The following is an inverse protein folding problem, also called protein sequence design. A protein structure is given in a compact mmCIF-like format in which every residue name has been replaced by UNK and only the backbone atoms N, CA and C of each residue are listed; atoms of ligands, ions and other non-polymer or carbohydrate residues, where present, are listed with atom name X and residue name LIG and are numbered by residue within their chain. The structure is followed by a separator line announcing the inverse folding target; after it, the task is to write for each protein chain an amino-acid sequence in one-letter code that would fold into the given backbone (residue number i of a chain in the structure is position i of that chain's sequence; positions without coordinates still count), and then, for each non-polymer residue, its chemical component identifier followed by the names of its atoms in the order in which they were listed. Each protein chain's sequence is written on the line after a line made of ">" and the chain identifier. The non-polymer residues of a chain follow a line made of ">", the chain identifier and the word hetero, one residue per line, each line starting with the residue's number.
data_IF_809850849087
#
_entry.id   IF_809850849087
#
_cell.length_a   1.000
_cell.length_b   1.000
_cell.length_c   1.000
_cell.angle_alpha   90.00
_cell.angle_beta   90.00
_cell.angle_gamma   90.00
#
_symmetry.space_group_name_H-M   'P 1'
#
loop_
_entity.id
_entity.type
_entity.pdbx_description
1 polymer ?
#
# COMPACT_ATOMS: atom_id res chain seq x y z
N UNK A 1 60.96 -8.67 26.91
CA UNK A 1 59.40 -8.02 26.24
C UNK A 1 58.96 -7.17 26.73
N UNK A 2 58.86 -5.70 26.89
CA UNK A 2 58.60 -4.61 27.94
C UNK A 2 56.92 -4.90 28.10
N UNK A 3 56.74 -4.02 29.06
CA UNK A 3 55.39 -4.08 29.58
C UNK A 3 54.67 -2.90 28.82
N UNK A 4 55.20 -1.89 28.15
CA UNK A 4 54.48 -1.22 26.68
C UNK A 4 53.87 -1.32 26.16
N UNK A 5 53.98 -3.12 25.53
CA UNK A 5 53.17 -3.49 24.67
C UNK A 5 52.27 -4.33 25.78
N UNK A 6 52.05 -4.53 26.58
CA UNK A 6 50.92 -4.88 27.15
C UNK A 6 49.90 -4.02 27.44
N UNK A 7 49.67 -2.95 27.91
CA UNK A 7 49.21 -1.57 27.74
C UNK A 7 48.61 -1.26 26.50
N UNK A 8 48.59 -1.15 25.24
CA UNK A 8 48.37 -0.81 24.28
C UNK A 8 47.73 -2.01 23.67
N UNK A 9 47.94 -3.19 23.61
CA UNK A 9 46.86 -4.03 23.59
C UNK A 9 45.44 -3.94 24.24
N UNK A 10 45.72 -3.32 25.18
CA UNK A 10 44.40 -3.38 26.32
C UNK A 10 43.81 -2.21 25.45
N UNK A 11 44.21 -0.74 25.04
CA UNK A 11 43.84 0.00 24.65
C UNK A 11 43.40 -0.14 23.21
N UNK A 12 43.76 -1.33 22.52
CA UNK A 12 43.20 -1.35 21.50
C UNK A 12 42.05 -1.93 21.21
N UNK A 13 42.07 -3.38 22.18
CA UNK A 13 40.50 -4.05 22.79
C UNK A 13 39.59 -2.87 23.47
N UNK A 14 40.20 -1.84 24.10
CA UNK A 14 39.31 -1.14 24.67
C UNK A 14 38.54 -0.33 23.49
N UNK A 15 38.84 0.45 22.06
CA UNK A 15 38.54 0.97 21.60
C UNK A 15 37.55 0.09 20.08
N UNK A 16 37.63 -1.47 19.89
CA UNK A 16 36.52 -2.00 19.90
C UNK A 16 35.62 -2.82 20.08
N UNK A 17 35.78 -1.77 21.56
CA UNK A 17 34.52 -2.43 22.53
C UNK A 17 33.53 -1.10 22.48
N UNK A 18 33.82 -0.24 21.43
CA UNK A 18 32.36 0.84 21.12
C UNK A 18 31.80 -0.03 20.64
N UNK A 19 31.23 -1.15 21.18
CA UNK A 19 29.91 -1.85 20.80
C UNK A 19 28.78 -1.13 19.89
N UNK A 20 29.03 -1.62 18.65
CA UNK A 20 27.88 -1.17 17.93
C UNK A 20 26.53 -1.59 18.22
N UNK A 21 26.08 -0.68 19.74
CA UNK A 21 24.75 -0.97 20.24
C UNK A 21 23.88 -1.15 19.35
N UNK A 22 23.00 -2.35 19.68
CA UNK A 22 22.14 -2.99 18.23
C UNK A 22 21.09 -2.01 18.58
N UNK A 23 20.49 -1.05 17.02
CA UNK A 23 19.55 -0.51 17.20
C UNK A 23 18.35 -0.69 18.04
N UNK A 24 17.50 0.10 18.61
CA UNK A 24 15.98 -0.05 18.97
C UNK A 24 15.32 -0.03 18.14
N UNK A 25 14.01 -0.49 18.75
CA UNK A 25 12.82 -0.16 17.77
C UNK A 25 12.39 0.70 17.00
N UNK A 26 12.28 1.82 17.95
CA UNK A 26 12.35 3.67 18.04
C UNK A 26 13.26 3.81 16.58
N UNK A 27 14.45 3.42 16.86
CA UNK A 27 15.70 4.25 16.02
C UNK A 27 15.35 3.06 14.47
N UNK A 28 14.93 2.01 14.42
CA UNK A 28 14.55 1.78 13.16
C UNK A 28 13.04 2.07 12.47
N UNK A 29 12.17 2.00 13.40
CA UNK A 29 11.14 3.07 12.85
C UNK A 29 11.60 4.21 12.09
N UNK A 30 12.16 4.81 12.92
CA UNK A 30 12.23 6.24 12.26
C UNK A 30 12.84 6.05 11.09
N UNK A 31 14.06 5.38 11.28
CA UNK A 31 14.76 4.86 9.53
C UNK A 31 13.51 4.59 8.81
N UNK A 32 12.83 4.03 8.68
CA UNK A 32 11.67 3.57 7.64
C UNK A 32 10.49 4.63 7.59
N UNK A 33 10.48 5.41 8.77
CA UNK A 33 9.72 6.69 8.23
C UNK A 33 10.72 7.97 7.64
N UNK A 34 11.52 7.77 7.83
CA UNK A 34 12.51 8.65 6.42
C UNK A 34 12.72 8.21 5.10
N UNK A 35 12.90 6.60 5.21
CA UNK A 35 12.42 5.67 3.74
C UNK A 35 11.51 5.95 2.90
N UNK A 36 10.24 5.91 4.17
CA UNK A 36 9.05 6.17 3.39
C UNK A 36 8.68 7.63 2.64
N UNK A 37 9.28 8.91 3.55
CA UNK A 37 9.67 10.05 2.55
C UNK A 37 10.54 9.94 1.32
N UNK A 38 11.35 9.24 0.85
CA UNK A 38 11.97 9.04 -0.10
C UNK A 38 11.14 8.31 -1.19
N UNK A 39 10.77 7.48 -0.34
CA UNK A 39 9.74 6.73 -1.62
C UNK A 39 8.73 7.77 -2.23
N UNK A 40 8.54 8.77 -1.97
CA UNK A 40 7.09 9.55 -2.12
C UNK A 40 7.43 10.44 -2.85
N UNK A 41 8.67 10.88 -3.47
CA UNK A 41 9.23 11.47 -4.65
C UNK A 41 8.82 10.86 -6.18
N UNK A 42 7.87 10.97 -6.87
CA UNK A 42 7.66 10.18 -8.15
C UNK A 42 6.88 11.24 -8.98
N UNK A 43 6.91 11.45 -9.98
CA UNK A 43 6.61 11.98 -11.19
C UNK A 43 5.06 11.30 -11.03
N UNK A 44 4.91 9.98 -11.02
CA UNK A 44 3.34 9.42 -10.91
C UNK A 44 2.58 9.67 -9.69
N UNK A 45 3.32 10.15 -8.59
CA UNK A 45 3.12 10.55 -7.82
C UNK A 45 2.58 11.95 -7.49
N UNK A 46 3.15 13.19 -8.14
CA UNK A 46 2.69 13.99 -8.49
C UNK A 46 1.76 14.67 -9.83
N UNK A 47 1.79 13.36 -10.49
CA UNK A 47 0.66 13.77 -11.51
C UNK A 47 -0.74 13.09 -10.82
N UNK A 48 -0.30 11.96 -10.28
CA UNK A 48 -1.91 11.48 -9.08
C UNK A 48 -2.50 12.82 -8.43
N UNK A 49 -1.54 13.59 -7.83
CA UNK A 49 -2.07 14.47 -6.56
C UNK A 49 -2.57 15.91 -7.68
N UNK A 50 -2.01 16.29 -8.98
CA UNK A 50 -2.68 17.23 -9.65
C UNK A 50 -4.14 16.43 -9.84
N UNK A 51 -4.33 15.83 -10.12
CA UNK A 51 -5.43 14.91 -10.72
C UNK A 51 -6.45 15.50 -9.02
N UNK A 52 -6.00 14.73 -7.97
CA UNK A 52 -7.13 14.63 -6.99
C UNK A 52 -6.83 16.39 -6.55
N UNK A 53 -5.99 17.41 -6.93
CA UNK A 53 -6.64 18.82 -6.45
C UNK A 53 -7.24 19.30 -7.83
N UNK A 54 -7.22 18.83 -8.79
CA UNK A 54 -8.67 19.31 -10.12
C UNK A 54 -10.00 18.95 -9.59
N UNK A 55 -10.10 17.83 -8.88
CA UNK A 55 -10.80 16.92 -7.90
C UNK A 55 -11.77 17.83 -7.05
N UNK A 56 -11.04 17.73 -6.10
CA UNK A 56 -11.20 18.54 -4.97
C UNK A 56 -11.23 20.48 -4.73
N UNK A 57 -10.22 20.89 -5.78
CA UNK A 57 -10.55 22.70 -5.74
C UNK A 57 -11.68 22.77 -6.67
N UNK A 58 -12.65 21.86 -7.52
CA UNK A 58 -13.50 22.33 -8.11
C UNK A 58 -14.79 22.32 -7.29
N UNK A 59 -14.84 22.04 -6.12
CA UNK A 59 -15.95 22.39 -4.92
C UNK A 59 -15.33 23.45 -4.06
N UNK A 60 -14.22 24.62 -4.06
CA UNK A 60 -13.53 25.61 -3.63
C UNK A 60 -14.03 26.55 -4.10
N UNK A 61 -14.32 28.11 -3.50
CA UNK A 61 -14.91 29.04 -3.86
C UNK A 61 -13.58 29.89 -4.24
N UNK A 62 -12.83 29.70 -4.14
CA UNK A 62 -11.56 30.77 -4.26
C UNK A 62 -10.76 31.67 -3.26
N UNK A 63 -11.26 31.02 -1.71
CA UNK A 63 -11.38 31.20 -0.65
C UNK A 63 -9.61 30.83 0.09
N UNK A 64 -8.99 29.87 -0.48
CA UNK A 64 -7.64 29.42 0.13
C UNK A 64 -6.64 29.98 0.24
N UNK A 65 -6.02 30.02 -1.17
CA UNK A 65 -4.88 31.02 -1.18
C UNK A 65 -4.56 32.24 -2.20
N UNK A 66 -4.10 33.00 -2.56
CA UNK A 66 -3.85 34.13 -3.88
C UNK A 66 -3.19 33.12 -4.67
N UNK A 67 -2.06 32.92 -4.67
CA UNK A 67 -1.66 31.31 -5.04
C UNK A 67 -2.65 30.34 -6.28
N UNK A 68 -3.70 30.06 -5.14
CA UNK A 68 -4.36 29.20 -5.47
C UNK A 68 -5.65 29.52 -6.52
N UNK A 69 -5.83 30.81 -6.30
CA UNK A 69 -7.04 32.22 -7.30
C UNK A 69 -6.29 32.26 -8.08
N UNK A 70 -4.71 32.22 -8.11
CA UNK A 70 -4.41 32.33 -9.67
C UNK A 70 -4.13 31.51 -10.65
N UNK A 71 -4.22 30.14 -9.93
CA UNK A 71 -4.47 29.22 -10.51
C UNK A 71 -5.94 28.44 -11.08
N UNK A 72 -6.89 28.70 -10.10
CA UNK A 72 -8.28 28.66 -10.47
C UNK A 72 -8.88 28.50 -11.84
N UNK A 73 -8.81 29.53 -12.52
CA UNK A 73 -9.55 29.35 -13.70
C UNK A 73 -8.92 28.24 -14.45
N UNK A 74 -7.56 28.23 -14.68
CA UNK A 74 -6.61 26.81 -15.61
C UNK A 74 -7.36 25.39 -14.80
N UNK A 75 -7.36 25.01 -13.33
CA UNK A 75 -7.84 23.86 -12.48
C UNK A 75 -9.25 23.68 -13.20
N UNK A 76 -10.24 24.56 -13.10
CA UNK A 76 -11.58 24.95 -13.54
C UNK A 76 -11.50 24.14 -15.15
N UNK A 77 -11.02 24.87 -15.59
CA UNK A 77 -11.36 24.36 -17.21
C UNK A 77 -10.68 22.92 -17.08
N UNK A 78 -9.19 22.48 -16.72
CA UNK A 78 -8.70 21.00 -17.17
C UNK A 78 -9.80 20.09 -16.24
N UNK A 79 -10.26 20.40 -15.02
CA UNK A 79 -11.39 19.35 -14.28
C UNK A 79 -12.25 19.42 -15.66
N UNK A 80 -13.05 20.21 -15.65
CA UNK A 80 -14.13 19.98 -16.81
C UNK A 80 -14.34 19.60 -18.12
N UNK A 81 -12.77 19.17 -18.88
CA UNK A 81 -12.47 18.60 -19.47
C UNK A 81 -11.84 17.32 -19.74
N UNK A 82 -11.13 17.03 -18.12
CA UNK A 82 -10.51 15.68 -18.04
C UNK A 82 -11.20 15.23 -17.10
N UNK A 83 -12.03 15.68 -15.90
CA UNK A 83 -12.51 14.65 -14.80
C UNK A 83 -14.03 14.76 -14.74
N UNK A 84 -14.93 16.14 -14.86
CA UNK A 84 -16.05 16.45 -15.55
C UNK A 84 -16.50 15.51 -16.36
N UNK A 85 -16.99 14.37 -16.40
CA UNK A 85 -17.30 13.86 -17.75
C UNK A 85 -18.74 13.60 -17.73
N UNK A 86 -19.49 13.69 -19.27
CA UNK A 86 -20.78 13.55 -19.39
C UNK A 86 -20.86 11.52 -19.56
N UNK A 87 -21.61 11.40 -18.40
CA UNK A 87 -21.71 9.67 -18.86
C UNK A 87 -22.38 9.04 -19.86
N UNK A 88 -22.87 10.06 -20.66
CA UNK A 88 -23.76 9.49 -21.58
C UNK A 88 -22.75 10.00 -23.06
N UNK A 89 -22.00 10.38 -23.08
CA UNK A 89 -21.13 11.69 -24.09
C UNK A 89 -19.77 11.72 -24.26
N UNK A 90 -18.57 10.44 -24.32
CA UNK A 90 -17.63 10.55 -24.45
C UNK A 90 -16.97 11.12 -24.80
N UNK A 91 -16.35 12.57 -24.56
CA UNK A 91 -15.36 13.27 -25.49
C UNK A 91 -13.62 13.09 -25.28
N UNK A 92 -13.18 12.39 -26.48
CA UNK A 92 -12.14 12.35 -25.84
C UNK A 92 -11.43 13.37 -26.31
N UNK A 93 -10.25 13.89 -24.97
CA UNK A 93 -8.86 14.79 -25.51
C UNK A 93 -8.46 14.54 -26.90
N UNK A 94 -7.98 16.01 -27.94
CA UNK A 94 -6.96 15.73 -28.69
C UNK A 94 -5.55 15.98 -27.92
N UNK A 95 -4.62 15.78 -28.91
CA UNK A 95 -3.07 16.20 -28.11
C UNK A 95 -2.96 17.36 -28.15
N UNK A 96 -3.61 18.27 -28.68
CA UNK A 96 -3.66 19.76 -28.18
C UNK A 96 -3.74 19.99 -27.23
N UNK A 97 -4.80 19.02 -26.60
CA UNK A 97 -5.44 19.65 -25.60
C UNK A 97 -4.39 18.89 -24.11
N UNK A 98 -3.64 17.86 -24.29
CA UNK A 98 -2.83 16.75 -23.17
C UNK A 98 -1.31 18.20 -23.68
N UNK A 99 -1.35 18.73 -24.42
CA UNK A 99 -0.37 19.99 -24.81
C UNK A 99 -0.36 20.77 -23.94
N UNK A 100 -1.74 21.78 -23.80
CA UNK A 100 -1.76 22.79 -22.82
C UNK A 100 -2.09 22.38 -21.83
N UNK A 101 -2.51 21.19 -21.25
CA UNK A 101 -2.79 20.39 -19.97
C UNK A 101 -1.48 20.35 -19.34
N UNK A 102 -0.59 19.95 -19.90
CA UNK A 102 1.01 19.56 -19.06
C UNK A 102 1.43 21.06 -19.47
N UNK A 103 1.07 21.76 -20.26
CA UNK A 103 1.91 23.12 -20.38
C UNK A 103 1.58 23.74 -18.62
N UNK A 104 0.22 23.78 -18.49
CA UNK A 104 -0.24 24.41 -17.41
C UNK A 104 -0.10 23.86 -16.05
N UNK A 105 -0.02 22.49 -16.51
CA UNK A 105 0.75 21.82 -15.03
C UNK A 105 1.89 22.05 -14.74
N UNK A 106 2.81 22.51 -15.83
CA UNK A 106 4.34 22.64 -15.45
C UNK A 106 4.26 24.02 -14.74
N UNK A 107 3.41 24.80 -15.15
CA UNK A 107 3.55 26.65 -14.63
C UNK A 107 2.87 26.20 -12.83
N UNK A 108 1.86 25.37 -12.76
CA UNK A 108 1.25 24.43 -11.49
C UNK A 108 2.23 24.23 -10.60
N UNK A 109 3.45 23.62 -11.29
CA UNK A 109 3.90 22.44 -10.39
C UNK A 109 4.62 22.73 -9.25
N UNK A 110 4.91 23.67 -9.09
CA UNK A 110 5.56 23.71 -7.83
C UNK A 110 4.61 24.03 -6.53
N UNK A 111 3.38 24.42 -6.88
CA UNK A 111 2.06 24.80 -6.06
C UNK A 111 1.36 23.06 -5.80
N UNK A 112 1.74 22.75 -6.94
CA UNK A 112 0.86 21.24 -6.74
C UNK A 112 1.72 20.06 -5.73
N UNK A 113 3.59 20.45 -6.25
CA UNK A 113 4.36 19.69 -5.19
C UNK A 113 4.16 19.98 -3.67
N UNK A 114 4.06 21.48 -3.55
CA UNK A 114 4.10 21.90 -1.77
C UNK A 114 2.70 22.00 -1.29
N UNK A 115 1.66 21.47 -1.87
CA UNK A 115 0.51 22.01 -1.49
C UNK A 115 -0.41 20.26 -0.94
N UNK A 116 -0.51 20.53 0.28
CA UNK A 116 -1.45 19.30 0.45
C UNK A 116 -2.91 19.27 0.31
N UNK A 117 -3.49 18.54 -0.52
CA UNK A 117 -4.69 18.16 -1.22
C UNK A 117 -5.51 18.50 -0.23
N UNK A 118 -5.37 18.30 1.49
CA UNK A 118 -6.11 17.57 2.13
C UNK A 118 -6.73 20.00 2.54
N UNK A 119 -5.79 20.59 2.36
CA UNK A 119 -6.88 21.89 2.21
C UNK A 119 -7.92 22.16 1.78
N UNK A 120 -8.26 21.60 0.68
CA UNK A 120 -8.94 21.72 -0.16
C UNK A 120 -10.81 20.77 0.43
N UNK A 121 -11.87 20.79 0.18
CA UNK A 121 -13.07 19.98 0.51
C UNK A 121 -12.43 18.70 0.04
N UNK A 122 -13.33 17.61 0.87
CA UNK A 122 -12.96 16.51 0.84
C UNK A 122 -13.62 15.98 -0.40
N UNK A 123 -13.29 14.88 -0.57
CA UNK A 123 -13.81 13.99 -2.68
C UNK A 123 -15.29 13.91 -2.40
N UNK A 124 -15.41 13.36 -0.89
CA UNK A 124 -17.33 13.46 -0.48
C UNK A 124 -18.24 15.04 -0.86
N UNK A 125 -17.28 15.75 -0.45
CA UNK A 125 -17.84 17.08 -0.50
C UNK A 125 -17.74 17.66 -2.27
N UNK A 126 -16.99 17.41 -2.64
CA UNK A 126 -16.69 17.45 -4.46
C UNK A 126 -17.38 16.77 -5.03
N UNK A 127 -17.74 15.19 -5.01
CA UNK A 127 -18.78 13.93 -6.08
C UNK A 127 -20.44 14.85 -5.38
N UNK A 128 -20.37 14.93 -3.94
CA UNK A 128 -21.94 15.56 -3.83
C UNK A 128 -21.92 17.00 -4.66
N UNK A 129 -21.32 17.63 -4.83
CA UNK A 129 -21.33 19.37 -5.53
C UNK A 129 -21.79 18.68 -6.57
N UNK A 130 -20.79 17.89 -7.31
CA UNK A 130 -21.01 17.67 -9.25
C UNK A 130 -22.32 16.60 -9.27
N UNK A 131 -22.45 15.48 -8.57
CA UNK A 131 -22.88 14.89 -9.44
C UNK A 131 -24.38 14.36 -8.30
N UNK A 132 -24.41 14.85 -6.76
CA UNK A 132 -25.45 15.42 -5.67
C UNK A 132 -26.91 15.63 -6.34
N UNK A 133 -27.66 14.77 -5.41
CA UNK A 133 -29.15 15.61 -5.96
C UNK A 133 -29.47 17.51 -5.04
N UNK A 134 -30.31 17.93 -5.82
CA UNK A 134 -30.62 18.93 -4.80
C UNK A 134 -30.30 19.42 -3.23
N UNK A 135 -30.35 18.19 -2.70
CA UNK A 135 -29.93 18.59 -1.01
C UNK A 135 -28.55 18.01 -0.93
N UNK A 136 -28.37 17.44 -1.51
CA UNK A 136 -26.38 17.02 -1.62
C UNK A 136 -25.70 18.40 -1.96
N UNK A 137 -26.20 18.88 -3.11
CA UNK A 137 -25.85 20.02 -3.55
C UNK A 137 -25.77 20.99 -2.45
N UNK A 138 -26.84 21.26 -1.50
CA UNK A 138 -26.00 22.68 -0.67
C UNK A 138 -26.28 22.14 0.74
N UNK A 139 -25.68 21.02 0.86
CA UNK A 139 -25.03 20.12 2.02
C UNK A 139 -23.77 21.27 2.60
N UNK A 140 -23.60 21.87 3.99
CA UNK A 140 -22.70 22.24 4.21
C UNK A 140 -20.98 21.59 4.08
N UNK A 141 -20.05 21.96 3.68
CA UNK A 141 -18.87 20.83 3.82
C UNK A 141 -18.28 20.93 4.78
N UNK A 142 -17.71 19.67 5.03
CA UNK A 142 -17.01 19.11 6.63
C UNK A 142 -16.19 19.96 6.92
N UNK A 143 -16.28 20.27 8.27
CA UNK A 143 -14.79 20.86 8.63
C UNK A 143 -14.61 20.70 10.12
N UNK A 144 -13.19 21.07 10.55
CA UNK A 144 -12.88 20.35 11.50
C UNK A 144 -12.89 18.97 12.15
N UNK A 145 -12.53 18.42 12.85
CA UNK A 145 -12.58 16.74 13.29
C UNK A 145 -13.45 16.13 11.71
N UNK A 146 -14.85 16.57 11.93
CA UNK A 146 -15.57 15.49 10.93
C UNK A 146 -15.14 15.49 9.61
N UNK A 147 -14.18 16.78 9.13
CA UNK A 147 -13.17 16.71 7.85
C UNK A 147 -12.09 16.10 8.51
N UNK A 148 -11.07 15.76 9.14
CA UNK A 148 -10.12 15.17 9.65
C UNK A 148 -10.61 13.83 9.35
N UNK A 149 -11.69 13.40 9.91
CA UNK A 149 -12.33 11.71 9.99
C UNK A 149 -12.70 10.89 8.13
N UNK A 150 -12.95 12.18 7.68
CA UNK A 150 -14.08 11.90 6.21
C UNK A 150 -12.55 11.90 5.72
N UNK A 151 -11.69 12.41 5.51
CA UNK A 151 -10.52 12.49 4.68
C UNK A 151 -9.86 11.27 4.87
N UNK A 152 -9.73 10.93 6.45
CA UNK A 152 -8.75 9.42 6.69
C UNK A 152 -9.31 8.19 5.79
N UNK A 153 -10.53 8.08 5.86
CA UNK A 153 -11.56 7.21 5.06
C UNK A 153 -11.48 7.39 3.94
N UNK A 154 -11.38 8.93 3.15
CA UNK A 154 -11.18 8.85 1.36
C UNK A 154 -9.89 8.08 1.52
N UNK A 155 -8.70 8.84 2.07
CA UNK A 155 -7.17 8.36 1.49
C UNK A 155 -7.12 6.64 2.48
N UNK A 156 -7.80 5.73 3.12
CA UNK A 156 -7.67 4.78 3.30
C UNK A 156 -8.52 3.73 2.17
N UNK A 157 -9.79 4.10 1.56
CA UNK A 157 -10.46 3.29 0.81
C UNK A 157 -9.74 3.76 -0.99
N UNK A 158 -9.30 4.95 -1.32
CA UNK A 158 -8.53 5.02 -2.44
C UNK A 158 -7.20 4.14 -2.31
N UNK A 159 -6.46 4.01 -1.18
CA UNK A 159 -5.32 3.46 -1.19
C UNK A 159 -5.93 2.06 -1.32
N UNK A 160 -6.69 1.13 -0.69
CA UNK A 160 -7.16 -0.43 -0.97
C UNK A 160 -7.41 -0.16 -2.54
N UNK A 161 -8.59 0.70 -2.94
CA UNK A 161 -8.85 0.51 -4.53
C UNK A 161 -7.65 0.33 -5.43
N UNK A 162 -6.71 1.46 -4.97
CA UNK A 162 -5.44 1.77 -6.10
C UNK A 162 -4.95 -0.10 -6.02
N UNK A 163 -4.32 -0.39 -4.94
CA UNK A 163 -3.28 -1.50 -5.15
C UNK A 163 -4.28 -2.69 -5.44
N UNK A 164 -5.51 -2.90 -5.00
CA UNK A 164 -6.15 -4.10 -5.35
C UNK A 164 -7.16 -3.65 -6.69
N UNK A 165 -7.24 -2.85 -7.35
CA UNK A 165 -7.61 -3.19 -9.33
C UNK A 165 -6.78 -2.88 -9.62
N UNK A 166 -5.29 -2.40 -9.27
CA UNK A 166 -4.07 -2.28 -10.22
C UNK A 166 -3.77 -1.34 -11.25
N UNK A 167 -4.84 -0.64 -10.94
CA UNK A 167 -4.90 0.93 -11.90
C UNK A 167 -4.01 1.89 -11.75
N UNK A 168 -3.54 2.61 -10.68
CA UNK A 168 -2.88 3.61 -10.77
C UNK A 168 -1.60 3.19 -9.45
N UNK A 169 -1.50 1.79 -9.45
CA UNK A 169 -0.28 1.82 -9.20
C UNK A 169 0.35 1.56 -7.77
N UNK A 170 1.55 0.72 -7.10
CA UNK A 170 1.88 0.57 -6.01
C UNK A 170 2.47 1.93 -5.01
N UNK A 171 2.93 2.93 -6.16
CA UNK A 171 3.36 4.16 -5.48
C UNK A 171 2.29 5.01 -5.33
N UNK A 172 1.31 5.03 -5.79
CA UNK A 172 -0.07 5.67 -5.62
C UNK A 172 -0.98 5.43 -4.30
N UNK A 173 -0.89 4.16 -3.99
CA UNK A 173 -1.55 3.36 -2.91
C UNK A 173 -0.65 3.86 -1.80
N UNK A 174 0.96 3.46 -1.63
CA UNK A 174 1.70 3.99 -0.88
C UNK A 174 1.24 5.83 -0.72
N UNK A 175 1.16 6.47 -1.51
CA UNK A 175 0.94 7.39 -1.61
C UNK A 175 0.06 7.60 -0.18
N UNK A 176 -1.30 7.70 -1.26
CA UNK A 176 -2.47 7.55 -0.25
C UNK A 176 -2.80 7.28 1.47
N UNK A 177 -1.84 5.76 1.37
CA UNK A 177 -1.89 4.76 2.90
C UNK A 177 -0.70 6.33 3.55
N UNK A 178 -0.20 7.01 3.59
CA UNK A 178 1.16 7.69 3.96
C UNK A 178 -0.27 9.43 4.18
N UNK A 179 -0.77 9.08 4.01
CA UNK A 179 -2.09 10.24 4.09
C UNK A 179 -3.10 10.14 5.34
N UNK A 180 -3.20 9.17 5.72
CA UNK A 180 -3.88 8.33 6.74
C UNK A 180 -3.57 8.32 7.98
N UNK A 181 -3.72 8.71 8.77
CA UNK A 181 -3.50 9.19 10.43
C UNK A 181 -4.50 8.18 11.17
N UNK A 182 -4.54 7.02 11.17
CA UNK A 182 -5.19 6.16 12.20
C UNK A 182 -5.37 6.24 13.50
N UNK A 183 -4.32 7.11 14.15
CA UNK A 183 -4.85 7.32 15.61
C UNK A 183 -5.65 8.58 16.19
N UNK A 184 -6.36 9.24 14.71
CA UNK A 184 -7.32 10.01 14.79
C UNK A 184 -8.68 9.22 14.83
N UNK A 185 -8.36 7.90 14.79
CA UNK A 185 -9.60 7.10 14.11
C UNK A 185 -10.76 6.52 15.50
N UNK A 186 -11.06 6.83 15.61
CA UNK A 186 -11.73 5.77 17.19
C UNK A 186 -11.50 4.46 16.62
N UNK A 187 -11.13 3.66 17.57
CA UNK A 187 -11.17 2.29 18.08
C UNK A 187 -12.01 1.15 17.24
N UNK A 188 -12.16 0.72 16.22
CA UNK A 188 -13.20 0.45 15.53
C UNK A 188 -12.45 -0.94 14.53
N UNK A 189 -13.38 -1.53 13.59
CA UNK A 189 -13.17 -2.28 12.92
C UNK A 189 -12.91 -1.78 11.11
N UNK A 190 -13.57 -0.57 10.90
CA UNK A 190 -12.41 0.35 10.49
C UNK A 190 -11.16 0.75 10.33
N UNK A 191 -10.86 1.26 11.44
CA UNK A 191 -9.25 1.46 12.25
C UNK A 191 -8.61 -0.14 11.86
N UNK A 192 -9.06 -1.26 12.53
CA UNK A 192 -8.41 -1.82 12.34
C UNK A 192 -7.85 -2.56 10.51
N UNK A 193 -9.06 -2.58 9.83
CA UNK A 193 -8.87 -3.26 8.44
C UNK A 193 -7.88 -2.24 7.81
N UNK A 194 -7.98 -0.58 8.46
CA UNK A 194 -6.71 0.28 7.70
C UNK A 194 -5.23 0.03 8.29
N UNK A 195 -4.85 -0.03 9.54
CA UNK A 195 -4.36 -0.62 9.90
C UNK A 195 -3.46 -1.81 9.45
N UNK A 196 -4.02 -2.43 9.21
CA UNK A 196 -4.02 -4.19 8.14
C UNK A 196 -3.42 -3.98 6.89
N UNK A 197 -4.23 -2.60 6.41
CA UNK A 197 -3.48 -2.84 4.93
C UNK A 197 -2.67 -1.41 4.87
N UNK A 198 -2.01 -0.89 5.66
CA UNK A 198 -1.39 0.01 5.82
C UNK A 198 0.22 -0.95 5.97
N UNK A 199 -0.11 -1.87 7.37
CA UNK A 199 0.96 -3.07 7.25
C UNK A 199 1.64 -3.48 6.18
N UNK A 200 0.33 -4.05 5.41
CA UNK A 200 0.73 -5.01 4.26
C UNK A 200 1.28 -4.38 3.11
N UNK A 201 1.00 -2.83 2.88
CA UNK A 201 1.68 -2.04 1.63
C UNK A 201 3.05 -1.77 2.39
N UNK A 202 3.23 -1.04 3.20
CA UNK A 202 4.88 -1.33 4.51
C UNK A 202 5.21 -2.76 4.04
N UNK A 203 5.28 -3.47 4.32
CA UNK A 203 5.70 -4.76 3.92
C UNK A 203 6.28 -4.94 2.41
N UNK A 204 5.17 -4.62 1.58
CA UNK A 204 5.40 -5.07 0.15
C UNK A 204 6.85 -3.91 -0.37
N UNK A 205 6.72 -2.81 0.93
CA UNK A 205 7.73 -1.83 0.14
C UNK A 205 9.28 -1.57 1.00
N UNK A 206 9.40 -2.88 2.07
CA UNK A 206 10.83 -3.35 2.89
C UNK A 206 10.53 -2.41 4.02
N UNK A 207 9.32 -1.53 4.24
CA UNK A 207 9.48 -0.93 5.49
C UNK A 207 9.02 -1.81 6.69
N UNK A 208 9.60 -2.95 7.02
CA UNK A 208 9.42 -4.11 7.69
C UNK A 208 9.05 -3.19 9.31
N UNK A 209 9.72 -2.17 9.93
CA UNK A 209 8.97 -1.56 11.24
C UNK A 209 7.98 -0.70 11.30
N UNK A 210 7.77 -0.28 10.06
CA UNK A 210 6.43 0.30 9.93
C UNK A 210 5.48 -0.54 9.80
N UNK A 211 5.30 -1.53 8.83
CA UNK A 211 4.50 -2.74 8.69
C UNK A 211 4.50 -2.87 10.49
N UNK A 212 5.25 -3.84 10.96
CA UNK A 212 5.20 -4.52 12.51
C UNK A 212 4.79 -3.60 13.43
N UNK A 213 4.95 -2.09 12.88
CA UNK A 213 4.05 -1.16 14.32
C UNK A 213 2.53 -1.14 14.22
N UNK A 214 2.36 -1.37 12.55
CA UNK A 214 0.66 -0.78 12.12
C UNK A 214 -0.20 -2.51 12.82
N UNK A 215 0.93 -3.35 12.61
CA UNK A 215 0.18 -4.97 12.47
C UNK A 215 -0.01 -4.97 14.30
N UNK A 216 1.23 -5.13 14.95
CA UNK A 216 1.32 -5.18 16.30
C UNK A 216 0.13 -4.62 17.22
N UNK A 217 -0.14 -3.62 16.79
CA UNK A 217 -1.90 -2.68 17.10
C UNK A 217 -2.14 -2.94 16.52
N UNK A 218 -2.90 -3.49 15.27
CA UNK A 218 -3.94 -3.92 15.52
C UNK A 218 -3.97 -5.58 16.23
N UNK A 219 -3.12 -6.05 16.19
CA UNK A 219 -3.36 -7.73 17.06
C UNK A 219 -3.37 -7.04 18.55
N UNK A 220 -3.28 -6.50 19.29
CA UNK A 220 -3.46 -5.49 20.31
C UNK A 220 -5.13 -5.05 20.36
N UNK A 221 -5.42 -4.73 19.49
CA UNK A 221 -6.81 -4.61 19.28
C UNK A 221 -8.37 -5.43 19.38
N UNK A 222 -7.31 -6.38 18.49
CA UNK A 222 -7.96 -8.30 18.48
C UNK A 222 -8.09 -8.63 19.43
N UNK A 223 -6.97 -8.74 20.09
CA UNK A 223 -6.76 -9.31 21.90
C UNK A 223 -7.72 -9.04 22.90
N UNK A 224 -7.91 -7.28 22.59
CA UNK A 224 -8.93 -6.85 23.41
C UNK A 224 -10.45 -6.84 23.39
N UNK A 225 -10.89 -7.13 21.81
CA UNK A 225 -11.92 -7.40 21.54
C UNK A 225 -12.61 -8.25 20.57
N UNK A 226 -12.34 -9.41 21.52
CA UNK A 226 -12.51 -10.94 20.63
C UNK A 226 -13.94 -11.29 20.87
N UNK A 227 -14.68 -10.23 21.11
CA UNK A 227 -16.12 -10.95 20.70
C UNK A 227 -17.14 -9.54 19.45
N UNK A 228 -16.13 -8.60 19.00
CA UNK A 228 -16.64 -7.39 17.90
C UNK A 228 -17.06 -8.49 16.68
N UNK A 229 -18.25 -7.66 16.21
CA UNK A 229 -18.55 -8.33 15.15
C UNK A 229 -17.63 -7.56 13.77
N UNK A 230 -17.22 -8.25 12.80
CA UNK A 230 -16.40 -8.19 11.57
C UNK A 230 -16.82 -8.15 10.29
N UNK A 231 -18.00 -7.49 10.06
CA UNK A 231 -19.31 -6.91 8.49
C UNK A 231 -17.97 -6.93 7.57
N UNK A 232 -17.00 -5.78 7.89
CA UNK A 232 -16.61 -4.81 6.59
C UNK A 232 -15.03 -5.92 6.58
N UNK A 233 -14.88 -6.44 7.62
CA UNK A 233 -13.48 -7.80 7.24
C UNK A 233 -14.07 -9.28 6.61
N UNK A 234 -15.39 -9.45 6.60
CA UNK A 234 -15.52 -10.45 5.94
C UNK A 234 -16.06 -10.38 4.70
N UNK A 235 -17.00 -8.84 3.92
CA UNK A 235 -16.79 -8.36 3.30
C UNK A 235 -15.29 -8.17 1.96
N UNK A 236 -14.69 -7.89 3.17
CA UNK A 236 -13.39 -7.41 2.24
C UNK A 236 -12.34 -8.62 1.52
N UNK A 237 -12.49 -9.40 2.81
CA UNK A 237 -11.97 -10.82 2.27
C UNK A 237 -12.75 -11.91 1.79
N UNK A 238 -14.03 -11.92 0.96
CA UNK A 238 -14.72 -11.94 0.72
C UNK A 238 -15.15 -13.46 1.38
N UNK A 239 -14.72 -13.86 2.59
CA UNK A 239 -15.19 -14.67 3.81
C UNK A 239 -16.35 -14.90 3.88
N UNK A 240 -17.34 -14.29 3.54
CA UNK A 240 -19.11 -14.75 3.09
C UNK A 240 -19.83 -14.71 4.53
N UNK A 241 -20.23 -15.62 4.53
CA UNK A 241 -21.08 -16.13 6.20
C UNK A 241 -19.98 -16.38 7.02
N UNK A 242 -18.79 -16.64 7.23
CA UNK A 242 -18.07 -17.19 8.25
C UNK A 242 -18.93 -16.36 9.46
N UNK A 243 -18.91 -17.20 10.42
CA UNK A 243 -19.20 -16.73 12.12
C UNK A 243 -18.26 -15.62 12.31
N UNK A 244 -18.54 -15.21 13.78
CA UNK A 244 -17.90 -13.79 14.00
C UNK A 244 -16.84 -14.44 14.85
N UNK A 245 -16.25 -15.51 15.31
CA UNK A 245 -14.99 -16.49 16.10
C UNK A 245 -14.39 -16.74 14.95
N UNK A 246 -14.70 -17.50 13.89
CA UNK A 246 -14.21 -17.71 12.71
C UNK A 246 -13.20 -16.40 11.83
N UNK A 247 -14.00 -15.36 12.46
CA UNK A 247 -13.52 -14.30 11.38
C UNK A 247 -12.19 -13.34 12.06
N UNK A 248 -12.63 -13.42 13.16
CA UNK A 248 -12.15 -13.33 14.37
C UNK A 248 -9.99 -13.81 14.30
N UNK A 249 -10.45 -14.68 14.64
CA UNK A 249 -9.84 -16.20 14.04
C UNK A 249 -8.93 -15.85 12.89
N UNK A 250 -9.56 -15.88 11.73
CA UNK A 250 -9.10 -15.57 10.35
C UNK A 250 -8.15 -14.06 10.14
N UNK A 251 -8.72 -13.36 10.90
CA UNK A 251 -7.88 -11.86 10.71
C UNK A 251 -6.99 -11.85 11.97
N UNK A 252 -7.18 -12.40 12.95
CA UNK A 252 -5.83 -12.50 14.11
C UNK A 252 -4.81 -13.75 13.70
N UNK A 253 -5.07 -14.66 13.00
CA UNK A 253 -3.98 -15.19 12.01
C UNK A 253 -3.29 -14.54 10.90
N UNK A 254 -4.20 -13.75 9.75
CA UNK A 254 -3.05 -12.93 9.30
C UNK A 254 -2.16 -11.77 9.77
N UNK A 255 -2.34 -11.48 10.51
CA UNK A 255 -1.81 -10.31 10.97
C UNK A 255 -0.84 -10.87 11.48
N UNK A 256 -0.88 -12.22 12.26
CA UNK A 256 0.78 -12.60 12.97
C UNK A 256 1.60 -13.53 11.79
N UNK A 257 0.54 -13.60 10.77
CA UNK A 257 1.12 -14.21 9.47
C UNK A 257 2.33 -13.15 8.89
N UNK A 258 1.59 -12.19 8.45
CA UNK A 258 2.49 -10.89 8.15
C UNK A 258 3.35 -10.17 9.26
N UNK A 259 2.89 -9.71 10.28
CA UNK A 259 3.97 -9.59 11.50
C UNK A 259 4.96 -10.50 11.63
N UNK A 260 5.12 -11.92 11.60
CA UNK A 260 6.13 -12.95 10.98
C UNK A 260 7.15 -12.58 10.53
N UNK A 261 6.56 -12.21 9.17
CA UNK A 261 7.16 -12.07 7.86
C UNK A 261 8.16 -10.60 7.85
N UNK A 262 7.41 -9.69 8.53
CA UNK A 262 7.86 -8.11 8.61
C UNK A 262 9.37 -8.61 10.13
N UNK A 263 9.14 -9.48 10.81
CA UNK A 263 10.51 -9.27 11.80
C UNK A 263 11.65 -10.62 11.32
N UNK A 264 10.90 -11.55 10.49
CA UNK A 264 11.54 -12.58 9.86
C UNK A 264 12.41 -12.05 8.92
N UNK A 265 12.16 -10.44 7.87
CA UNK A 265 13.00 -10.05 7.27
C UNK A 265 13.89 -8.66 7.31
N UNK A 266 13.75 -8.68 8.78
CA UNK A 266 14.38 -7.38 9.68
C UNK A 266 15.70 -8.59 9.88
N UNK A 267 16.56 -7.55 10.60
CA UNK A 267 17.96 -8.04 10.72
C UNK A 267 18.50 -8.60 12.11
N UNK A 268 17.86 -8.21 12.92
CA UNK A 268 18.20 -8.91 14.18
C UNK A 268 17.65 -10.41 14.76
N UNK A 269 18.83 -11.19 15.43
CA UNK A 269 18.19 -12.46 16.12
C UNK A 269 16.74 -12.37 17.01
N UNK A 270 16.72 -10.80 17.79
CA UNK A 270 15.80 -10.74 18.30
C UNK A 270 13.95 -11.00 17.74
N UNK A 271 14.48 -10.43 16.66
CA UNK A 271 13.06 -9.81 15.38
C UNK A 271 12.72 -11.77 14.50
N UNK A 272 14.06 -12.19 14.54
CA UNK A 272 14.07 -13.93 13.86
C UNK A 272 13.11 -15.10 15.35
N UNK A 273 13.54 -14.93 16.51
CA UNK A 273 12.91 -15.23 17.47
C UNK A 273 11.06 -15.02 17.29
N UNK A 274 11.46 -13.28 17.57
CA UNK A 274 9.81 -13.00 17.43
C UNK A 274 8.97 -13.37 16.33
N UNK A 275 9.71 -13.73 15.43
CA UNK A 275 8.77 -14.20 13.95
C UNK A 275 8.28 -15.84 14.26
N UNK A 276 9.04 -16.39 14.93
CA UNK A 276 8.68 -18.09 15.39
C UNK A 276 7.60 -17.82 15.86
N UNK A 277 7.44 -17.17 16.70
CA UNK A 277 6.24 -17.16 18.25
C UNK A 277 4.67 -16.23 17.66
N UNK A 278 5.21 -15.29 16.24
CA UNK A 278 4.01 -15.05 15.42
C UNK A 278 3.83 -16.12 14.41
N UNK A 279 4.57 -17.18 13.87
CA UNK A 279 3.85 -18.31 12.59
C UNK A 279 3.45 -19.22 13.73
N UNK A 280 3.83 -19.81 15.00
CA UNK A 280 3.44 -20.20 15.58
C UNK A 280 1.77 -20.05 16.28
N UNK A 281 1.82 -19.10 16.86
CA UNK A 281 0.39 -18.31 16.61
C UNK A 281 -0.61 -18.46 15.24
N UNK A 282 0.07 -17.76 14.03
CA UNK A 282 -1.11 -18.31 12.80
C UNK A 282 -0.97 -19.44 12.89
N UNK A 283 -0.36 -20.35 12.84
CA UNK A 283 -0.41 -22.37 12.30
C UNK A 283 -1.53 -22.16 13.68
N UNK A 284 -1.68 -21.90 14.86
CA UNK A 284 -2.68 -22.01 16.49
C UNK A 284 -4.20 -21.85 15.70
N UNK A 285 -4.43 -20.26 15.51
CA UNK A 285 -5.52 -19.97 14.28
C UNK A 285 -6.09 -20.66 13.60
N UNK A 286 -5.30 -20.35 12.68
CA UNK A 286 -5.49 -21.17 11.14
C UNK A 286 -6.06 -22.91 11.39
N UNK A 287 -5.54 -23.30 12.28
CA UNK A 287 -5.34 -24.76 12.34
C UNK A 287 -7.12 -24.95 13.08
N UNK A 288 -7.58 -23.77 14.02
CA UNK A 288 -8.50 -23.98 14.86
C UNK A 288 -9.96 -23.62 13.99
N UNK A 289 -9.98 -22.62 12.68
CA UNK A 289 -10.47 -22.27 11.86
C UNK A 289 -10.87 -23.80 10.57
N UNK A 290 -9.99 -24.65 10.52
CA UNK A 290 -9.78 -25.79 9.86
C UNK A 290 -8.79 -25.36 8.39
N UNK A 291 -7.91 -24.00 8.65
CA UNK A 291 -7.55 -23.30 7.24
C UNK A 291 -6.12 -24.74 7.01
N UNK A 292 -5.87 -25.37 5.90
CA UNK A 292 -5.29 -26.10 5.50
C UNK A 292 -4.34 -25.93 4.34
N UNK A 293 -3.77 -24.90 3.61
CA UNK A 293 -3.35 -24.59 2.43
C UNK A 293 -1.84 -24.28 2.27
N UNK A 294 -1.20 -23.81 1.13
CA UNK A 294 -0.11 -23.38 0.48
C UNK A 294 0.46 -22.81 1.80
N UNK A 295 -0.25 -21.75 2.23
CA UNK A 295 0.74 -20.63 3.13
C UNK A 295 0.93 -21.57 4.49
N UNK A 296 -0.01 -22.23 5.01
CA UNK A 296 0.23 -23.24 6.11
C UNK A 296 1.14 -23.97 6.20
N UNK A 297 1.10 -24.64 4.93
CA UNK A 297 2.50 -25.67 4.67
C UNK A 297 3.92 -25.29 4.85
N UNK A 298 3.77 -23.70 4.24
CA UNK A 298 4.73 -23.11 3.66
C UNK A 298 5.44 -22.58 5.40
N UNK A 299 4.24 -22.22 6.10
CA UNK A 299 4.88 -21.86 7.12
C UNK A 299 5.82 -22.71 8.22
N UNK A 300 4.69 -23.93 8.30
CA UNK A 300 4.52 -25.36 9.27
C UNK A 300 6.54 -25.57 8.66
N UNK A 301 6.69 -26.01 6.92
CA UNK A 301 7.97 -26.29 6.89
C UNK A 301 8.91 -25.45 7.34
N UNK A 302 9.14 -24.32 7.06
CA UNK A 302 10.15 -23.34 7.59
C UNK A 302 9.48 -23.72 9.47
N UNK A 303 8.86 -23.76 10.22
CA UNK A 303 9.20 -23.79 11.61
C UNK A 303 9.71 -25.55 11.74
N UNK A 304 9.36 -26.60 10.99
CA UNK A 304 9.80 -27.66 11.17
C UNK A 304 11.58 -27.93 10.82
N UNK A 305 11.77 -26.66 10.05
CA UNK A 305 13.53 -26.51 9.45
C UNK A 305 14.17 -25.94 9.98
N UNK A 306 13.62 -24.85 11.29
CA UNK A 306 14.19 -24.13 11.85
C UNK A 306 14.64 -25.03 13.73
N UNK A 307 13.37 -26.09 13.84
CA UNK A 307 13.15 -27.34 14.85
C UNK A 307 14.42 -28.51 14.29
N UNK A 308 14.86 -28.28 13.62
CA UNK A 308 15.31 -29.25 13.01
C UNK A 308 14.46 -31.04 12.88
N UNK A 309 13.30 -30.77 13.10
CA UNK A 309 12.06 -31.30 12.24
C UNK A 309 11.95 -32.35 10.88
N UNK A 310 13.14 -32.58 10.43
CA UNK A 310 13.51 -32.73 9.14
C UNK A 310 12.21 -33.89 8.59
N UNK A 311 11.39 -34.93 9.13
CA UNK A 311 10.65 -35.85 8.00
C UNK A 311 9.29 -34.68 8.28
N UNK A 312 8.86 -33.68 9.23
CA UNK A 312 8.04 -33.11 9.03
C UNK A 312 7.75 -32.06 7.90
N UNK A 313 9.12 -31.48 7.86
CA UNK A 313 9.41 -30.27 7.13
C UNK A 313 9.16 -30.83 5.46
N UNK A 314 9.62 -32.02 5.43
CA UNK A 314 9.34 -32.98 4.10
C UNK A 314 8.28 -33.69 3.85
N UNK A 315 7.34 -33.74 4.59
CA UNK A 315 5.82 -34.08 4.20
C UNK A 315 5.34 -32.49 4.01
N UNK A 316 5.74 -31.29 4.32
CA UNK A 316 5.07 -30.11 4.49
C UNK A 316 5.25 -29.45 2.94
N UNK A 317 6.77 -29.96 2.84
CA UNK A 317 7.46 -29.47 1.30
C UNK A 317 6.59 -30.48 0.03
N UNK A 318 6.65 -31.85 0.45
CA UNK A 318 5.76 -32.66 -0.57
C UNK A 318 4.13 -32.58 -0.81
N UNK A 319 3.54 -31.45 0.28
CA UNK A 319 1.94 -31.06 -0.10
C UNK A 319 2.63 -29.61 -0.35
N UNK A 320 3.39 -29.00 -0.44
CA UNK A 320 3.46 -27.43 -1.00
C UNK A 320 3.75 -27.91 -2.61
N UNK A 321 4.56 -28.78 -2.63
CA UNK A 321 4.70 -29.51 -4.54
C UNK A 321 3.50 -29.71 -5.28
N UNK A 322 2.19 -29.94 -4.38
CA UNK A 322 0.76 -30.51 -5.10
C UNK A 322 0.57 -29.20 -5.64
N UNK A 323 0.45 -27.92 -5.02
CA UNK A 323 0.01 -26.44 -5.02
C UNK A 323 -0.01 -26.56 -6.63
N UNK A 324 -1.24 -25.82 -7.18
CA UNK A 324 -1.35 -25.43 -8.52
C UNK A 324 -1.62 -23.59 -8.62
N UNK A 325 -0.98 -23.06 -7.39
CA UNK A 325 -0.21 -21.62 -7.40
C UNK A 325 1.48 -21.50 -7.66
N UNK A 326 1.96 -22.20 -7.54
CA UNK A 326 3.44 -22.39 -7.95
C UNK A 326 3.82 -22.84 -9.12
N UNK A 327 4.63 -22.16 -9.90
CA UNK A 327 5.19 -22.35 -11.31
C UNK A 327 6.16 -23.66 -11.00
N UNK A 328 6.11 -24.21 -12.39
CA UNK A 328 6.87 -25.27 -12.06
C UNK A 328 8.83 -25.28 -11.92
N UNK A 329 8.98 -23.70 -12.13
CA UNK A 329 10.41 -23.71 -11.62
C UNK A 329 10.31 -23.82 -9.95
N UNK A 330 9.34 -23.27 -8.91
CA UNK A 330 8.90 -23.19 -7.84
C UNK A 330 9.11 -24.84 -7.51
N UNK A 331 8.43 -25.51 -7.98
CA UNK A 331 7.70 -27.03 -7.62
C UNK A 331 9.64 -27.32 -8.09
N UNK A 332 10.57 -27.28 -8.76
CA UNK A 332 11.68 -27.64 -8.96
C UNK A 332 12.58 -27.25 -7.99
N UNK A 333 12.34 -26.09 -7.58
CA UNK A 333 12.80 -25.77 -6.14
C UNK A 333 12.94 -26.29 -4.76
N UNK A 334 11.22 -26.38 -4.84
CA UNK A 334 11.00 -27.51 -3.51
C UNK A 334 11.43 -28.78 -3.71
N UNK A 335 11.64 -29.30 -4.74
CA UNK A 335 12.43 -31.06 -5.19
C UNK A 335 13.90 -30.98 -4.78
N UNK A 336 14.47 -29.48 -5.24
CA UNK A 336 15.99 -29.47 -4.64
C UNK A 336 15.79 -29.37 -2.87
N UNK A 337 14.79 -28.37 -2.47
CA UNK A 337 14.92 -28.25 -0.82
C UNK A 337 14.73 -29.72 -0.58
N UNK A 338 13.80 -30.13 -0.62
CA UNK A 338 13.36 -31.82 -0.09
C UNK A 338 15.03 -32.90 -0.64
N UNK A 339 15.46 -32.53 -0.96
CA UNK A 339 17.01 -33.25 -1.44
C UNK A 339 18.15 -32.51 -0.57
N UNK A 340 17.76 -31.39 -0.39
CA UNK A 340 19.13 -30.66 0.45
C UNK A 340 18.79 -31.67 2.24
N UNK A 341 17.48 -30.68 2.61
CA UNK A 341 17.23 -31.24 3.60
C UNK A 341 16.94 -32.76 4.08
N UNK A 342 16.75 -33.68 3.18
CA UNK A 342 17.32 -35.33 3.60
C UNK A 342 19.03 -35.59 4.11
N UNK A 343 19.53 -34.75 3.34
CA UNK A 343 21.21 -35.28 3.40
C UNK A 343 21.76 -33.86 4.24
N UNK A 344 21.35 -33.03 5.07
CA UNK A 344 21.83 -31.63 5.65
C UNK A 344 22.40 -32.16 6.95
N UNK A 345 23.27 -31.58 7.27
CA UNK A 345 23.96 -31.70 8.26
C UNK A 345 23.28 -30.81 9.71
N UNK A 346 22.93 -31.73 10.56
CA UNK A 346 22.21 -30.40 12.12
C UNK A 346 23.19 -29.50 12.59
N UNK A 347 22.72 -28.27 12.46
CA UNK A 347 23.37 -27.24 12.71
C UNK A 347 23.55 -26.17 11.17
N UNK A 348 23.12 -26.49 9.94
CA UNK A 348 23.99 -26.25 9.08
C UNK A 348 22.37 -25.65 8.28
N UNK A 349 22.40 -23.98 8.59
CA UNK A 349 20.89 -23.12 8.01
C UNK A 349 21.28 -23.34 6.46
N UNK A 350 19.80 -23.83 6.08
CA UNK A 350 19.17 -23.25 4.37
C UNK A 350 19.99 -21.86 4.18
N UNK A 351 20.05 -21.81 3.37
CA UNK A 351 20.46 -20.12 2.83
C UNK A 351 19.39 -19.25 3.18
N UNK A 352 19.65 -18.88 4.17
CA UNK A 352 18.62 -18.25 5.08
C UNK A 352 17.83 -16.85 4.31
N UNK A 353 18.30 -16.35 3.28
CA UNK A 353 17.96 -15.54 2.39
C UNK A 353 16.64 -16.24 1.37
N UNK A 354 17.06 -16.78 0.82
CA UNK A 354 16.23 -17.82 0.03
C UNK A 354 14.72 -18.43 0.32
N UNK A 355 14.89 -18.64 1.54
CA UNK A 355 13.63 -19.19 2.62
C UNK A 355 12.87 -17.99 3.15
N UNK A 356 13.68 -17.31 3.29
CA UNK A 356 12.74 -15.98 3.50
C UNK A 356 11.53 -15.24 3.12
N UNK A 357 12.84 -15.20 1.69
CA UNK A 357 11.61 -14.55 0.63
C UNK A 357 11.36 -15.63 -0.24
N UNK A 358 11.51 -16.72 -0.26
CA UNK A 358 10.57 -17.41 -1.20
C UNK A 358 9.19 -17.33 0.26
N UNK A 359 8.94 -17.75 1.24
CA UNK A 359 7.82 -17.84 1.69
C UNK A 359 7.30 -16.61 1.52
N UNK A 360 7.54 -15.82 2.05
CA UNK A 360 7.03 -14.19 1.92
C UNK A 360 6.24 -14.26 0.71
N UNK A 361 6.95 -14.59 -0.66
CA UNK A 361 6.26 -14.11 -1.56
C UNK A 361 5.39 -15.05 -1.97
N UNK A 362 5.01 -16.61 -1.42
CA UNK A 362 4.05 -17.35 -1.56
C UNK A 362 2.71 -16.67 -0.67
N UNK A 363 2.92 -16.25 0.36
CA UNK A 363 1.81 -15.59 1.16
C UNK A 363 1.58 -14.32 0.62
N UNK A 364 2.39 -13.46 0.16
CA UNK A 364 1.77 -12.23 -0.75
C UNK A 364 1.00 -12.90 -1.55
N UNK A 365 1.46 -13.23 -2.51
CA UNK A 365 0.60 -13.92 -4.07
C UNK A 365 -0.48 -14.49 -3.75
N UNK A 366 -0.68 -15.60 -2.78
CA UNK A 366 -2.19 -15.79 -2.12
C UNK A 366 -2.58 -14.70 -2.05
N UNK A 367 -2.29 -13.95 -1.02
CA UNK A 367 -2.91 -12.46 -0.54
C UNK A 367 -3.87 -11.63 -1.44
N UNK A 368 -2.13 -11.42 -2.92
CA UNK A 368 -3.19 -10.76 -4.03
C UNK A 368 -3.89 -11.66 -4.82
N UNK A 369 -4.03 -12.61 -4.80
CA UNK A 369 -4.75 -13.88 -5.90
C UNK A 369 -5.74 -13.70 -5.08
N UNK A 370 -6.53 -13.42 -3.53
CA UNK A 370 -7.66 -13.55 -2.87
C UNK A 370 -8.14 -11.87 -3.23
N UNK A 371 -7.37 -10.84 -3.34
CA UNK A 371 -8.05 -9.52 -3.42
C UNK A 371 -8.34 -9.10 -4.61
N UNK A 372 -7.57 -9.69 -5.64
CA UNK A 372 -8.20 -9.51 -7.17
C UNK A 372 -9.19 -10.33 -7.11
N UNK A 373 -9.20 -11.38 -6.79
CA UNK A 373 -11.10 -11.96 -6.86
C UNK A 373 -12.19 -11.15 -6.34
N UNK A 374 -11.67 -9.82 -5.58
CA UNK A 374 -13.09 -8.98 -4.99
C UNK A 374 -13.34 -7.87 -6.23
N UNK A 375 -14.76 -8.04 -6.31
CA UNK A 375 -15.47 -6.94 -7.04
C UNK A 375 -15.80 -5.84 -6.22
N UNK A 376 -14.58 -4.84 -6.21
CA UNK A 376 -14.93 -3.63 -5.08
C UNK A 376 -15.90 -2.95 -5.30
N UNK A 377 -16.02 -2.32 -6.51
CA UNK A 377 -17.08 -1.82 -7.42
C UNK A 377 -18.30 -2.16 -6.76
N UNK A 378 -18.74 -3.37 -6.57
CA UNK A 378 -19.80 -4.17 -6.03
C UNK A 378 -19.93 -4.27 -4.15
N UNK A 379 -18.71 -4.24 -3.93
CA UNK A 379 -18.34 -4.16 -2.44
C UNK A 379 -18.70 -2.84 -1.51
N UNK A 380 -18.69 -1.86 -2.43
CA UNK A 380 -19.05 -0.42 -1.88
C UNK A 380 -20.21 -0.59 -2.24
N UNK A 381 -21.18 -0.52 -3.44
CA UNK A 381 -22.46 -0.57 -3.47
C UNK A 381 -23.34 -1.46 -2.41
N UNK A 382 -22.86 -2.32 -2.17
CA UNK A 382 -23.67 -3.29 -1.26
C UNK A 382 -23.37 -2.95 0.20
N UNK A 383 -22.29 -2.05 0.11
CA UNK A 383 -21.76 -1.31 2.02
C UNK A 383 -22.37 0.20 1.78
N UNK A 384 -23.47 0.71 0.80
CA UNK A 384 -23.63 1.68 0.76
C UNK A 384 -22.83 3.12 0.55
N UNK A 385 -22.01 2.87 -0.21
CA UNK A 385 -21.00 3.91 -0.48
C UNK A 385 -21.72 5.13 -1.06
N UNK A 386 -21.77 6.12 -1.48
CA UNK A 386 -22.42 6.92 -2.32
C UNK A 386 -21.55 7.34 -3.01
N UNK A 387 -21.85 7.64 -4.80
CA UNK A 387 -20.97 8.14 -5.64
C UNK A 387 -20.38 7.02 -5.95
N UNK A 388 -20.54 5.83 -5.89
CA UNK A 388 -19.57 4.34 -6.29
C UNK A 388 -19.00 4.35 -7.47
N UNK A 389 -20.36 4.73 -8.42
CA UNK A 389 -20.05 4.29 -9.53
C UNK A 389 -19.41 5.57 -10.22
N UNK A 390 -19.37 6.86 -9.81
CA UNK A 390 -19.27 7.95 -10.28
C UNK A 390 -17.46 7.77 -9.96
N UNK A 391 -17.31 7.80 -8.79
CA UNK A 391 -15.61 7.44 -7.88
C UNK A 391 -15.17 6.40 -9.19
N UNK A 392 -15.39 5.28 -9.03
CA UNK A 392 -14.64 3.99 -9.97
C UNK A 392 -14.18 4.78 -11.70
N UNK A 393 -15.10 5.21 -12.30
CA UNK A 393 -15.41 6.19 -13.43
C UNK A 393 -14.48 7.34 -13.52
N UNK A 394 -14.06 7.78 -12.14
CA UNK A 394 -12.98 8.93 -11.87
C UNK A 394 -11.64 8.45 -12.06
N UNK A 395 -11.67 7.30 -11.17
CA UNK A 395 -10.26 6.79 -10.77
C UNK A 395 -9.77 6.04 -12.18
N UNK A 396 -10.78 5.69 -13.03
CA UNK A 396 -10.28 4.97 -14.93
C UNK A 396 -10.11 6.62 -15.67
N UNK A 397 -10.83 7.69 -15.35
CA UNK A 397 -10.14 8.99 -16.09
C UNK A 397 -9.28 9.06 -15.87
N UNK A 398 -8.92 9.32 -14.77
CA UNK A 398 -7.72 9.85 -13.97
C UNK A 398 -6.75 8.76 -14.60
N UNK A 399 -6.74 7.70 -14.39
CA UNK A 399 -5.66 6.22 -14.88
C UNK A 399 -5.19 6.87 -16.58
N UNK A 400 -6.47 6.84 -17.10
CA UNK A 400 -6.18 7.41 -19.06
C UNK A 400 -5.14 8.77 -19.11
N UNK A 401 -5.67 9.46 -17.79
CA UNK A 401 -5.24 11.10 -17.88
C UNK A 401 -3.57 10.82 -17.54
N UNK A 402 -3.32 10.34 -16.81
CA UNK A 402 -1.86 9.91 -15.92
C UNK A 402 -0.88 9.71 -16.81
N UNK A 403 -1.93 8.23 -17.57
CA UNK A 403 -0.98 7.57 -18.62
C UNK A 403 -0.69 8.36 -20.24
N UNK A 404 -1.91 8.90 -20.39
CA UNK A 404 -1.52 9.85 -21.86
C UNK A 404 -1.10 11.28 -21.44
N UNK A 405 -1.01 11.48 -19.79
CA UNK A 405 -0.33 13.14 -19.95
C UNK A 405 1.27 12.24 -19.44
N UNK A 406 1.83 11.45 -19.35
CA UNK A 406 2.96 11.06 -19.18
C UNK A 406 3.90 10.64 -20.67
N UNK A 407 3.07 9.76 -21.68
CA UNK A 407 3.47 9.46 -23.31
C UNK A 407 3.49 11.16 -23.78
N UNK A 408 2.60 12.20 -23.29
CA UNK A 408 3.36 13.14 -24.19
C UNK A 408 4.58 14.24 -22.93
N UNK A 409 4.28 13.91 -22.25
CA UNK A 409 5.31 14.42 -21.32
C UNK A 409 7.09 14.32 -21.87
N UNK A 410 6.97 12.60 -22.05
CA UNK A 410 8.25 11.61 -22.18
C UNK A 410 8.96 12.05 -23.55
N UNK A 411 8.31 12.59 -24.76
CA UNK A 411 8.40 12.61 -26.23
C UNK A 411 9.39 13.47 -26.12
N UNK A 412 10.28 13.60 -26.95
CA UNK A 412 11.66 14.11 -27.73
C UNK A 412 10.80 15.10 -28.77
N UNK A 413 9.70 14.42 -29.07
CA UNK A 413 8.71 15.43 -30.14
C UNK A 413 8.09 16.71 -29.66
N UNK A 414 8.05 16.69 -28.42
CA UNK A 414 7.84 17.88 -27.89
C UNK A 414 8.53 19.31 -28.18
N UNK A 415 9.84 18.68 -28.51
CA UNK A 415 10.84 20.09 -28.91
C UNK A 415 10.65 19.70 -30.90
N UNK A 416 10.63 19.05 -31.20
CA UNK A 416 10.37 18.82 -32.82
C UNK A 416 8.97 18.99 -33.32
N UNK A 417 8.01 18.83 -32.35
CA UNK A 417 6.84 18.91 -32.78
C UNK A 417 6.52 20.79 -32.28
N UNK A 418 6.97 21.19 -31.26
CA UNK A 418 6.60 22.28 -31.02
C UNK A 418 7.31 23.76 -32.27
N UNK A 419 8.24 23.03 -32.92
CA UNK A 419 8.85 24.06 -33.85
C UNK A 419 7.75 23.64 -34.59
N UNK A 420 7.65 22.51 -35.63
CA UNK A 420 6.31 22.36 -36.59
C UNK A 420 5.25 23.24 -36.26
N UNK A 421 4.54 23.00 -35.13
CA UNK A 421 3.47 24.23 -34.58
C UNK A 421 3.73 25.77 -34.54
N UNK A 422 4.79 26.09 -33.92
CA UNK A 422 5.13 27.65 -34.12
C UNK A 422 5.79 27.79 -35.78
N UNK A 423 5.88 26.88 -36.53
CA UNK A 423 5.91 27.55 -37.98
C UNK A 423 5.06 27.24 -38.43
N UNK A 424 3.99 26.86 -38.47
CA UNK A 424 2.43 26.64 -38.91
C UNK A 424 1.61 27.71 -38.43
N UNK A 425 1.91 27.91 -37.36
CA UNK A 425 1.04 29.17 -37.03
C UNK A 425 1.60 31.07 -37.26
N UNK A 426 3.54 30.45 -37.69
CA UNK A 426 3.61 31.93 -38.34
C UNK A 426 3.02 32.05 -40.19
N UNK A 427 2.94 30.84 -40.51
CA UNK A 427 2.47 30.74 -41.73
C UNK A 427 1.11 30.71 -42.14
N UNK A 428 -0.23 31.23 -41.07
CA UNK A 428 -0.93 31.83 -40.82
C UNK A 428 -1.30 32.89 -40.34
N UNK A 429 -0.33 33.70 -40.17
CA UNK A 429 -0.08 34.86 -39.75
C UNK A 429 0.26 35.98 -40.69
N UNK A 430 0.80 35.62 -41.88
CA UNK A 430 1.07 36.09 -43.34
C UNK A 430 -0.25 35.93 -44.06
#
# INVERSE_FOLDING_TARGET
>A
MSLKNTSLLLLIFLTVSCFNKEKTDEELLIKDKIELKENLDSYKIATYKFGKILIRSSAEKDTISTEFQSFKKDLDRIFNKVVKYDVENPESLSLIDYILIYRDYKKMEDFIMKTDEDIFPTLVDSFNLIYGDSTSKKREYYKGEEKEYVQNIEHAILSAIVILSKDLGKEVSLYECTKTNPELLPDSEIKTLLQYFRGFLFFEKGLYYLSEDEISRNINWLNNNKDVDLPYTRAFFQWGNLDNKSTHLGLHSLNHLFRGFDRLMMEREIDEKRALEDFEAFLKDANKIGLNNEITWSIETYLYLKNEENEKAIASLTKLKTSTLLSSEDKERIDESIEYVKNRESGKVLNGFYDKFFLSKIATKYMYSILSKVDWEKVMKEQNVPHTNEIFKTIDNLKSFIDNLKEYASTEDLKNKGKSLWNKTKELVK
#
